data_IF_770773354064
#
_entry.id   IF_770773354064
#
_cell.length_a   1.000
_cell.length_b   1.000
_cell.length_c   1.000
_cell.angle_alpha   90.00
_cell.angle_beta   90.00
_cell.angle_gamma   90.00
#
_symmetry.space_group_name_H-M   'P 1'
#
loop_
_entity.id
_entity.type
_entity.pdbx_description
1 polymer ?
#
# COMPACT_ATOMS: atom_id res chain seq x y z
N UNK A 1 -59.46 -56.47 -53.97
CA UNK A 1 -58.02 -56.27 -53.55
C UNK A 1 -57.36 -54.36 -52.99
N UNK A 2 -57.38 -54.29 -52.06
CA UNK A 2 -57.35 -52.54 -51.96
C UNK A 2 -55.61 -52.92 -52.49
N UNK A 3 -55.02 -51.39 -52.79
CA UNK A 3 -53.76 -50.99 -52.90
C UNK A 3 -52.90 -50.95 -52.18
N UNK A 4 -51.90 -51.10 -52.04
CA UNK A 4 -50.54 -50.70 -50.82
C UNK A 4 -50.50 -49.91 -50.94
N UNK A 5 -50.15 -49.41 -49.18
CA UNK A 5 -50.15 -47.38 -49.21
C UNK A 5 -48.39 -47.28 -49.71
N UNK A 6 -48.32 -45.99 -50.20
CA UNK A 6 -47.09 -45.76 -50.71
C UNK A 6 -45.79 -45.81 -49.49
N UNK A 7 -44.58 -45.71 -49.57
CA UNK A 7 -43.80 -45.66 -49.14
C UNK A 7 -43.63 -44.46 -48.18
N UNK A 8 -42.94 -44.56 -46.67
CA UNK A 8 -42.50 -43.56 -45.90
C UNK A 8 -41.35 -42.75 -46.72
N UNK A 9 -41.02 -41.32 -46.40
CA UNK A 9 -39.79 -40.50 -46.37
C UNK A 9 -38.88 -40.89 -46.08
N UNK A 10 -37.15 -40.55 -46.73
CA UNK A 10 -35.89 -41.38 -45.64
C UNK A 10 -35.86 -40.06 -44.68
N UNK A 11 -34.81 -40.72 -43.59
CA UNK A 11 -34.40 -39.89 -42.82
C UNK A 11 -33.50 -38.71 -43.27
N UNK A 12 -33.44 -37.29 -43.00
CA UNK A 12 -32.41 -36.48 -43.30
C UNK A 12 -31.18 -36.96 -42.79
N UNK A 13 -30.04 -36.15 -43.80
CA UNK A 13 -28.80 -36.57 -44.22
C UNK A 13 -28.39 -36.11 -42.40
N UNK A 14 -27.81 -36.57 -41.50
CA UNK A 14 -26.73 -36.46 -40.50
C UNK A 14 -25.43 -35.20 -40.72
N UNK A 15 -25.63 -34.44 -40.04
CA UNK A 15 -24.90 -33.30 -40.12
C UNK A 15 -23.30 -33.83 -39.48
N UNK A 16 -22.31 -33.25 -40.26
CA UNK A 16 -20.99 -33.51 -40.16
C UNK A 16 -20.39 -32.77 -38.50
N UNK A 17 -19.45 -33.67 -38.27
CA UNK A 17 -18.79 -33.49 -36.60
C UNK A 17 -17.92 -32.35 -36.73
N UNK A 18 -18.61 -30.85 -35.97
CA UNK A 18 -17.28 -29.59 -35.82
C UNK A 18 -16.02 -30.13 -35.70
N UNK A 19 -15.00 -29.31 -36.41
CA UNK A 19 -13.45 -29.10 -36.73
C UNK A 19 -13.17 -28.60 -34.99
N UNK A 20 -11.94 -30.17 -34.95
CA UNK A 20 -11.29 -29.75 -33.14
C UNK A 20 -10.96 -28.23 -33.73
N UNK A 21 -11.17 -27.85 -31.95
CA UNK A 21 -10.76 -26.42 -31.36
C UNK A 21 -9.32 -26.38 -32.08
N UNK A 22 -8.71 -25.16 -32.18
CA UNK A 22 -6.91 -25.00 -32.34
C UNK A 22 -6.60 -24.99 -30.68
N UNK A 23 -5.61 -26.06 -30.52
CA UNK A 23 -5.01 -25.91 -29.15
C UNK A 23 -4.23 -24.76 -28.81
N UNK A 24 -4.44 -24.53 -27.47
CA UNK A 24 -4.36 -23.12 -26.69
C UNK A 24 -2.60 -23.17 -26.71
N UNK A 25 -1.98 -22.23 -26.95
CA UNK A 25 -0.53 -21.97 -26.86
C UNK A 25 0.00 -22.20 -25.45
N UNK A 26 1.09 -22.93 -24.81
CA UNK A 26 1.47 -22.61 -23.48
C UNK A 26 1.97 -21.47 -23.06
N UNK A 27 1.36 -21.23 -21.77
CA UNK A 27 1.27 -20.08 -21.23
C UNK A 27 2.88 -20.28 -20.57
N UNK A 28 3.12 -18.71 -21.35
CA UNK A 28 4.56 -17.81 -20.65
C UNK A 28 3.72 -17.60 -19.20
N UNK A 29 4.91 -17.96 -17.71
CA UNK A 29 4.48 -17.37 -16.42
C UNK A 29 4.67 -15.90 -16.48
N UNK A 30 3.60 -14.97 -16.24
CA UNK A 30 3.54 -13.48 -15.83
C UNK A 30 4.74 -13.22 -15.35
N UNK A 31 5.10 -11.47 -16.05
CA UNK A 31 6.36 -11.24 -15.22
C UNK A 31 5.88 -10.86 -14.52
N UNK A 32 6.87 -11.02 -13.24
CA UNK A 32 6.15 -10.66 -11.87
C UNK A 32 5.78 -9.15 -11.73
N UNK A 33 5.00 -9.15 -10.54
CA UNK A 33 4.09 -7.01 -10.81
C UNK A 33 5.01 -6.28 -10.35
N UNK A 34 5.19 -5.76 -10.87
CA UNK A 34 6.24 -3.80 -10.49
C UNK A 34 5.18 -3.16 -9.49
N UNK A 35 5.24 -2.81 -8.51
CA UNK A 35 4.85 -2.05 -7.76
C UNK A 35 4.39 -0.74 -8.25
N UNK A 36 3.15 0.03 -7.71
CA UNK A 36 2.91 1.27 -7.81
C UNK A 36 3.31 1.94 -7.35
N UNK A 37 4.09 3.05 -7.76
CA UNK A 37 4.61 3.99 -6.40
C UNK A 37 3.54 4.90 -6.15
N UNK A 38 4.35 5.78 -4.57
CA UNK A 38 2.97 6.50 -3.98
C UNK A 38 3.73 7.96 -4.39
N UNK A 39 2.22 9.03 -4.04
CA UNK A 39 2.31 9.88 -5.02
C UNK A 39 3.95 11.03 -4.93
N UNK A 40 4.56 10.91 -3.76
CA UNK A 40 5.85 11.44 -3.51
C UNK A 40 6.74 10.86 -3.61
N UNK A 41 6.79 9.40 -3.97
CA UNK A 41 7.78 8.65 -4.69
C UNK A 41 7.41 8.55 -6.27
N UNK A 42 6.30 8.84 -6.78
CA UNK A 42 6.44 8.35 -8.31
C UNK A 42 6.96 10.33 -8.73
N UNK A 43 6.57 11.36 -8.46
CA UNK A 43 7.55 12.85 -8.62
C UNK A 43 9.27 12.41 -8.05
N UNK A 44 10.11 12.32 -7.47
CA UNK A 44 10.86 12.09 -6.65
C UNK A 44 11.62 11.00 -7.92
N UNK A 45 12.88 11.93 -7.90
CA UNK A 45 13.39 10.97 -9.29
C UNK A 45 15.09 10.77 -9.10
N UNK A 46 16.08 10.53 -8.75
CA UNK A 46 16.85 9.84 -8.77
C UNK A 46 17.83 9.87 -10.38
N UNK A 47 17.04 9.50 -11.74
CA UNK A 47 17.49 9.15 -12.84
C UNK A 47 17.60 7.93 -12.94
N UNK A 48 17.92 7.01 -12.18
CA UNK A 48 18.83 5.77 -12.28
C UNK A 48 18.00 4.84 -13.30
N UNK A 49 17.06 5.08 -13.56
CA UNK A 49 15.82 4.20 -14.15
C UNK A 49 16.08 4.30 -15.67
N UNK A 50 15.12 5.75 -15.58
CA UNK A 50 14.52 6.49 -16.35
C UNK A 50 14.23 8.28 -15.92
N UNK A 51 13.57 8.83 -16.72
CA UNK A 51 13.22 10.16 -16.29
C UNK A 51 11.45 10.14 -15.63
N UNK A 52 11.36 8.97 -14.69
CA UNK A 52 10.59 9.02 -13.42
C UNK A 52 9.58 9.26 -14.13
N UNK A 53 8.28 9.81 -13.58
CA UNK A 53 7.29 10.58 -14.09
C UNK A 53 7.52 12.35 -14.88
N UNK A 54 8.61 12.61 -14.98
CA UNK A 54 9.04 13.84 -15.41
C UNK A 54 8.95 13.88 -17.40
N UNK A 55 8.15 14.94 -17.33
CA UNK A 55 8.01 15.46 -19.04
C UNK A 55 8.86 16.35 -19.28
N UNK A 56 9.61 16.01 -20.60
CA UNK A 56 10.12 17.88 -21.05
C UNK A 56 8.69 17.93 -21.94
N UNK A 57 9.01 19.51 -21.76
CA UNK A 57 7.55 20.21 -22.23
C UNK A 57 8.01 21.39 -23.30
N UNK A 58 9.91 21.68 -23.61
CA UNK A 58 10.55 22.64 -24.11
C UNK A 58 9.50 22.89 -25.53
N UNK A 59 8.88 23.86 -26.16
CA UNK A 59 8.26 24.36 -27.25
C UNK A 59 8.93 23.92 -28.80
N UNK A 60 10.65 24.20 -28.28
CA UNK A 60 11.36 24.40 -29.28
C UNK A 60 12.27 23.07 -29.80
N UNK A 61 12.02 21.48 -29.08
CA UNK A 61 12.39 20.53 -29.16
C UNK A 61 13.70 20.42 -28.52
N UNK A 62 14.71 21.11 -27.61
CA UNK A 62 15.87 21.11 -27.22
C UNK A 62 14.97 20.40 -25.86
N UNK A 63 15.45 19.14 -25.28
CA UNK A 63 15.17 18.36 -24.11
C UNK A 63 16.31 18.30 -22.81
N UNK A 64 15.94 18.14 -22.04
CA UNK A 64 16.42 17.72 -20.98
C UNK A 64 16.99 16.31 -21.19
N UNK A 65 18.46 16.06 -21.46
CA UNK A 65 18.64 15.09 -21.72
C UNK A 65 19.16 13.60 -20.23
N UNK A 66 19.08 12.54 -20.54
CA UNK A 66 19.66 11.56 -19.40
C UNK A 66 21.04 11.45 -19.90
N UNK A 67 21.75 10.96 -18.85
CA UNK A 67 23.55 11.20 -19.33
C UNK A 67 24.07 10.32 -18.05
N UNK A 68 24.89 9.71 -18.59
CA UNK A 68 26.29 8.68 -17.35
C UNK A 68 27.18 9.38 -18.00
N UNK A 69 28.41 9.78 -16.91
CA UNK A 69 29.49 10.31 -17.31
C UNK A 69 29.86 12.06 -17.71
N UNK A 70 30.50 12.67 -18.41
CA UNK A 70 31.14 13.77 -18.83
C UNK A 70 29.57 14.12 -19.65
N UNK A 71 29.40 15.47 -19.65
CA UNK A 71 28.96 16.35 -20.93
C UNK A 71 29.32 16.18 -22.23
N UNK A 72 29.12 16.37 -23.21
CA UNK A 72 29.39 15.91 -24.80
C UNK A 72 30.43 17.55 -24.98
N UNK A 73 30.07 18.07 -24.40
CA UNK A 73 31.42 19.75 -24.29
C UNK A 73 32.40 19.70 -23.59
N UNK A 74 33.26 19.78 -23.93
CA UNK A 74 34.50 20.23 -22.64
C UNK A 74 34.25 21.15 -22.06
N UNK A 75 34.75 20.73 -20.76
CA UNK A 75 35.21 22.24 -19.82
C UNK A 75 33.71 22.44 -19.56
N UNK A 76 32.56 21.64 -19.73
CA UNK A 76 31.30 22.41 -18.84
C UNK A 76 30.42 20.78 -18.69
N UNK A 77 29.28 21.61 -17.61
CA UNK A 77 28.76 20.23 -16.97
C UNK A 77 29.29 19.67 -15.88
N UNK A 78 28.97 18.67 -15.40
CA UNK A 78 29.30 17.58 -14.33
C UNK A 78 30.20 16.50 -15.57
N UNK A 79 31.12 15.86 -14.64
CA UNK A 79 31.76 14.27 -15.17
C UNK A 79 31.28 13.06 -14.72
N UNK A 80 30.13 13.76 -13.86
CA UNK A 80 29.12 12.15 -13.80
C UNK A 80 27.98 12.58 -12.65
N UNK A 81 27.45 11.91 -12.18
CA UNK A 81 25.88 11.81 -11.44
C UNK A 81 26.12 12.50 -10.16
N UNK A 82 25.49 12.93 -9.25
CA UNK A 82 25.59 13.28 -7.90
C UNK A 82 25.24 12.18 -6.89
N UNK A 83 24.83 11.21 -7.18
CA UNK A 83 25.08 10.44 -6.30
C UNK A 83 26.20 9.16 -5.87
N UNK A 84 26.29 8.66 -7.38
CA UNK A 84 27.97 7.85 -6.98
C UNK A 84 28.94 8.57 -8.02
N UNK A 85 28.53 9.43 -8.80
CA UNK A 85 29.59 9.87 -10.39
C UNK A 85 29.57 8.63 -11.44
N UNK A 86 28.98 7.66 -10.87
CA UNK A 86 28.74 7.18 -12.20
C UNK A 86 27.03 6.50 -12.60
N UNK A 87 26.63 6.97 -12.21
CA UNK A 87 24.92 6.59 -12.32
C UNK A 87 24.38 7.59 -13.32
N UNK A 88 23.57 8.36 -13.47
CA UNK A 88 22.05 9.20 -14.43
C UNK A 88 21.85 10.44 -13.48
N UNK A 89 22.33 11.24 -14.24
CA UNK A 89 21.56 12.67 -13.96
C UNK A 89 20.85 12.92 -15.53
N UNK A 90 19.66 14.26 -15.60
CA UNK A 90 19.68 14.82 -16.64
C UNK A 90 20.10 16.22 -16.75
N UNK A 91 20.64 16.73 -17.93
CA UNK A 91 21.15 17.74 -18.67
C UNK A 91 21.13 18.29 -19.69
N UNK A 92 21.29 20.20 -19.78
CA UNK A 92 20.66 20.58 -20.74
C UNK A 92 22.64 21.00 -21.76
N UNK A 93 22.50 20.53 -22.54
CA UNK A 93 23.42 21.08 -24.00
C UNK A 93 23.27 22.40 -23.51
N UNK A 94 24.75 23.37 -24.20
CA UNK A 94 24.57 24.65 -24.18
C UNK A 94 24.32 25.05 -25.89
N UNK A 95 22.99 25.53 -25.84
CA UNK A 95 22.61 26.51 -27.62
C UNK A 95 22.01 27.86 -27.24
N UNK A 96 22.70 28.98 -28.13
CA UNK A 96 21.93 30.10 -27.55
C UNK A 96 21.11 30.56 -27.77
N UNK A 97 20.52 31.18 -26.49
CA UNK A 97 19.12 31.76 -26.34
C UNK A 97 17.87 30.29 -26.30
N UNK A 98 18.60 29.48 -26.32
CA UNK A 98 17.25 27.97 -25.82
C UNK A 98 16.84 28.50 -24.31
N UNK A 99 15.24 27.34 -24.33
CA UNK A 99 14.32 27.04 -23.47
C UNK A 99 14.18 25.73 -22.96
N UNK A 100 15.03 25.25 -21.95
CA UNK A 100 14.77 23.77 -21.68
C UNK A 100 13.39 23.86 -20.91
N UNK A 101 12.19 22.51 -20.15
CA UNK A 101 11.46 22.91 -19.48
C UNK A 101 11.64 21.19 -18.92
N UNK A 102 11.54 21.08 -18.37
CA UNK A 102 11.06 19.68 -17.44
C UNK A 102 10.21 19.83 -16.06
N UNK A 103 8.89 18.83 -16.21
CA UNK A 103 7.89 19.12 -15.87
C UNK A 103 7.44 17.87 -14.99
N UNK A 104 7.28 18.19 -13.79
CA UNK A 104 6.51 17.19 -12.64
C UNK A 104 4.84 16.39 -13.63
N UNK A 105 4.66 15.19 -13.00
CA UNK A 105 3.09 14.76 -13.52
C UNK A 105 2.17 15.97 -12.52
N UNK A 106 1.07 16.32 -12.41
CA UNK A 106 0.32 16.86 -11.59
C UNK A 106 0.17 16.12 -10.70
N UNK A 107 0.47 16.83 -9.46
CA UNK A 107 0.25 16.15 -7.87
C UNK A 107 -0.82 17.49 -7.20
N UNK A 108 -0.38 16.90 -5.78
CA UNK A 108 -1.73 18.16 -5.10
C UNK A 108 -0.92 17.78 -3.54
N UNK A 109 -0.39 18.83 -3.19
CA UNK A 109 -0.15 18.82 -1.63
C UNK A 109 -1.14 18.94 -0.75
N UNK A 110 -0.89 18.31 0.19
CA UNK A 110 -1.73 18.86 1.83
C UNK A 110 -1.53 20.03 2.41
N UNK A 111 -0.19 20.69 2.76
CA UNK A 111 0.46 21.57 3.20
C UNK A 111 1.71 21.79 2.25
N UNK A 112 2.38 23.04 2.85
CA UNK A 112 3.41 23.51 2.26
C UNK A 112 4.63 21.89 2.95
N UNK A 113 5.52 21.88 1.37
CA UNK A 113 6.25 20.85 0.79
C UNK A 113 7.68 21.89 1.04
N UNK A 114 9.02 20.73 1.04
CA UNK A 114 10.21 21.13 0.83
C UNK A 114 10.40 19.97 -0.58
N UNK A 115 10.59 21.10 -1.70
CA UNK A 115 11.53 20.14 -2.62
C UNK A 115 13.15 20.47 -2.84
N UNK A 116 13.89 19.58 -2.79
CA UNK A 116 15.37 19.49 -2.82
C UNK A 116 15.60 18.71 -3.75
N UNK A 117 16.68 18.74 -4.35
CA UNK A 117 17.51 18.80 -5.77
C UNK A 117 18.99 18.94 -5.67
N UNK A 118 19.62 18.25 -6.54
CA UNK A 118 21.01 18.93 -6.76
C UNK A 118 21.16 19.84 -7.94
N UNK A 119 21.77 20.64 -8.70
CA UNK A 119 22.05 20.76 -9.57
C UNK A 119 23.64 21.33 -9.90
N UNK A 120 23.72 21.04 -11.23
CA UNK A 120 25.15 22.05 -11.64
C UNK A 120 25.14 22.97 -12.59
N UNK A 121 25.85 23.83 -12.30
CA UNK A 121 25.71 25.25 -13.81
C UNK A 121 26.90 25.41 -13.63
N UNK A 122 27.96 25.37 -14.70
CA UNK A 122 29.57 25.16 -14.86
C UNK A 122 29.72 25.35 -16.20
N UNK A 123 30.49 26.74 -16.61
CA UNK A 123 30.56 26.98 -17.77
C UNK A 123 32.59 27.17 -17.88
N UNK A 124 33.15 26.92 -18.62
CA UNK A 124 34.75 26.72 -19.01
C UNK A 124 34.75 28.05 -20.02
N UNK A 125 36.52 28.76 -19.39
CA UNK A 125 36.11 29.56 -20.11
C UNK A 125 36.02 31.12 -20.14
N UNK A 126 35.70 32.18 -21.10
CA UNK A 126 35.76 33.48 -20.55
C UNK A 126 34.05 33.71 -21.67
N UNK A 127 33.60 32.49 -21.88
CA UNK A 127 32.18 32.68 -22.75
C UNK A 127 30.81 33.39 -22.14
N UNK A 128 30.61 33.46 -20.60
CA UNK A 128 29.60 34.04 -20.00
C UNK A 128 28.10 33.99 -20.43
N UNK A 129 28.12 32.75 -21.30
CA UNK A 129 27.07 31.57 -21.49
C UNK A 129 25.92 31.18 -20.99
N UNK A 130 26.52 31.28 -19.62
CA UNK A 130 25.36 30.29 -18.65
C UNK A 130 24.29 31.37 -18.75
N UNK A 131 23.31 30.95 -18.83
CA UNK A 131 21.99 31.74 -18.83
C UNK A 131 21.26 31.32 -16.84
N UNK A 132 19.96 30.92 -17.06
CA UNK A 132 19.52 31.26 -15.46
C UNK A 132 18.83 29.58 -15.33
N UNK A 133 18.81 28.72 -14.42
CA UNK A 133 18.16 27.76 -14.01
C UNK A 133 16.95 28.36 -12.81
N UNK A 134 15.96 27.59 -13.20
CA UNK A 134 14.34 28.53 -12.02
C UNK A 134 13.76 26.97 -11.93
N UNK A 135 13.41 27.19 -10.38
CA UNK A 135 11.95 26.09 -10.05
C UNK A 135 10.72 27.04 -10.34
N UNK A 136 9.83 26.94 -10.63
CA UNK A 136 8.64 27.47 -10.79
C UNK A 136 7.65 26.17 -10.02
N UNK A 137 6.57 27.01 -9.77
CA UNK A 137 5.25 26.08 -9.11
C UNK A 137 4.09 26.82 -9.61
N UNK A 138 3.15 25.83 -10.46
CA UNK A 138 1.91 25.95 -10.49
C UNK A 138 0.68 26.04 -9.86
N UNK A 139 -0.57 26.66 -9.78
CA UNK A 139 -0.82 27.02 -8.42
C UNK A 139 -2.34 26.84 -9.27
N UNK A 140 -3.84 26.66 -8.59
CA UNK A 140 -4.88 26.45 -9.59
C UNK A 140 -5.62 27.66 -9.44
N UNK A 141 -5.86 28.28 -10.44
CA UNK A 141 -6.45 29.67 -10.55
C UNK A 141 -5.40 30.94 -10.34
N UNK A 142 -4.31 30.93 -9.99
CA UNK A 142 -2.74 31.95 -9.98
C UNK A 142 -2.23 31.41 -11.01
N UNK A 143 -1.67 30.38 -11.58
CA UNK A 143 -0.77 29.98 -12.61
C UNK A 143 0.50 29.71 -12.01
N UNK A 144 1.76 30.01 -13.19
CA UNK A 144 2.63 29.62 -12.35
C UNK A 144 3.91 30.59 -11.72
N UNK A 145 4.63 30.60 -10.61
CA UNK A 145 5.16 31.25 -9.83
C UNK A 145 6.44 30.87 -9.80
N UNK A 146 7.52 32.07 -9.70
CA UNK A 146 9.15 31.39 -9.36
C UNK A 146 9.48 31.32 -8.24
N UNK A 147 10.01 30.04 -7.62
CA UNK A 147 9.91 29.99 -6.25
C UNK A 147 11.83 30.00 -6.05
N UNK A 148 12.67 29.45 -6.99
CA UNK A 148 13.91 29.83 -6.65
C UNK A 148 14.37 30.28 -7.70
N UNK A 149 15.68 30.55 -8.42
CA UNK A 149 16.49 30.90 -9.31
C UNK A 149 18.44 30.72 -9.33
N UNK A 150 18.94 30.68 -10.00
CA UNK A 150 20.35 31.17 -10.34
C UNK A 150 20.58 31.20 -11.33
N UNK A 151 21.61 32.46 -11.44
CA UNK A 151 22.29 32.97 -13.22
C UNK A 151 23.94 32.90 -12.81
N UNK A 152 24.12 32.48 -13.96
CA UNK A 152 25.67 32.59 -14.50
C UNK A 152 26.46 31.79 -13.73
N UNK A 153 27.42 31.52 -13.97
CA UNK A 153 28.65 30.61 -13.61
C UNK A 153 28.30 30.12 -12.30
N UNK A 154 27.81 28.66 -11.36
CA UNK A 154 28.23 28.97 -10.19
C UNK A 154 29.06 27.57 -9.74
N UNK A 155 30.42 27.32 -10.73
CA UNK A 155 31.67 26.47 -10.52
C UNK A 155 31.10 25.49 -10.55
N UNK A 156 32.22 24.59 -10.71
CA UNK A 156 32.41 23.11 -11.40
C UNK A 156 32.01 22.11 -9.89
N UNK A 157 30.94 22.07 -9.47
CA UNK A 157 30.43 21.35 -8.75
C UNK A 157 28.95 21.43 -8.38
N UNK A 158 28.85 20.15 -8.21
CA UNK A 158 27.33 19.39 -7.17
C UNK A 158 26.74 20.58 -6.54
N UNK A 159 25.65 21.36 -6.37
CA UNK A 159 25.12 22.43 -5.85
C UNK A 159 23.86 22.13 -4.99
N UNK A 160 23.67 21.46 -3.41
CA UNK A 160 22.34 21.33 -3.73
C UNK A 160 21.30 22.94 -3.20
N UNK A 161 20.03 22.81 -3.56
CA UNK A 161 18.92 23.56 -3.28
C UNK A 161 17.72 22.65 -2.42
N UNK A 162 16.66 23.75 -1.45
CA UNK A 162 15.66 23.21 -1.26
C UNK A 162 14.81 24.94 -1.35
N UNK A 163 13.53 24.69 -1.49
CA UNK A 163 12.37 25.20 -1.69
C UNK A 163 11.50 24.89 -0.95
N UNK A 164 10.77 26.00 -0.69
CA UNK A 164 8.78 25.74 -0.12
C UNK A 164 7.89 25.82 -1.20
N UNK A 165 7.68 24.35 -1.23
CA UNK A 165 6.07 24.54 -2.18
C UNK A 165 5.07 24.92 -1.39
N UNK A 166 4.14 26.00 -1.93
CA UNK A 166 2.86 26.28 -0.98
C UNK A 166 2.14 24.71 -1.01
N UNK A 167 0.90 24.85 -0.37
CA UNK A 167 0.06 24.18 -0.54
C UNK A 167 -0.90 23.72 -1.63
N UNK A 168 -0.74 25.21 -2.20
CA UNK A 168 -1.89 24.97 -3.10
C UNK A 168 -1.14 25.16 -4.80
N UNK A 169 0.30 24.21 -4.87
CA UNK A 169 0.96 23.88 -5.70
C UNK A 169 0.66 22.18 -5.80
N UNK A 170 0.07 22.64 -7.78
CA UNK A 170 -0.42 21.34 -8.22
C UNK A 170 0.43 20.64 -9.27
N UNK A 171 1.41 21.74 -9.56
CA UNK A 171 2.69 21.55 -10.27
C UNK A 171 4.14 21.75 -10.51
N UNK A 172 5.05 21.27 -10.62
CA UNK A 172 6.51 21.79 -10.61
C UNK A 172 7.22 21.94 -11.88
N UNK A 173 7.97 22.96 -12.07
CA UNK A 173 8.88 22.53 -13.46
C UNK A 173 10.37 23.02 -13.00
N UNK A 174 11.26 22.58 -13.62
CA UNK A 174 12.54 22.90 -13.73
C UNK A 174 12.43 24.16 -15.42
N UNK A 175 12.99 25.16 -14.81
CA UNK A 175 13.24 25.68 -16.61
C UNK A 175 14.95 26.43 -16.53
N UNK A 176 15.33 25.51 -17.61
CA UNK A 176 16.79 25.81 -18.00
C UNK A 176 16.52 27.08 -19.37
N UNK A 177 17.52 28.50 -18.91
CA UNK A 177 17.80 29.11 -19.88
C UNK A 177 18.74 29.60 -20.29
N UNK A 178 19.62 29.24 -21.58
CA UNK A 178 21.22 29.14 -22.03
C UNK A 178 20.87 31.07 -22.41
N UNK A 179 22.19 31.85 -22.52
CA UNK A 179 22.77 32.93 -23.14
C UNK A 179 23.94 32.83 -24.03
N UNK A 180 23.32 33.63 -25.14
CA UNK A 180 24.35 33.59 -25.96
C UNK A 180 25.99 34.43 -25.11
N UNK A 181 26.91 34.02 -25.27
CA UNK A 181 28.26 33.98 -24.68
C UNK A 181 28.86 35.06 -25.40
N UNK A 182 29.87 36.05 -24.88
CA UNK A 182 30.51 36.70 -25.05
C UNK A 182 31.29 36.96 -26.36
N UNK A 183 31.85 35.67 -26.23
CA UNK A 183 33.63 35.08 -27.15
C UNK A 183 33.35 34.91 -28.06
N UNK A 184 34.15 34.62 -28.76
CA UNK A 184 34.10 33.69 -30.41
C UNK A 184 34.17 31.89 -29.80
N UNK A 185 33.29 31.44 -29.96
CA UNK A 185 33.17 30.15 -29.88
C UNK A 185 31.54 29.46 -29.83
N UNK A 186 30.78 28.27 -29.94
CA UNK A 186 30.41 27.42 -29.66
C UNK A 186 29.70 27.97 -27.67
N UNK A 187 28.36 28.05 -27.04
CA UNK A 187 28.21 28.17 -25.90
C UNK A 187 29.04 27.28 -24.73
N UNK A 188 29.27 27.46 -24.28
CA UNK A 188 29.93 26.36 -22.79
C UNK A 188 29.65 26.36 -21.74
N UNK A 189 28.50 25.88 -21.82
CA UNK A 189 27.58 26.12 -20.22
C UNK A 189 26.29 25.37 -20.14
N UNK A 190 26.59 23.80 -19.47
CA UNK A 190 25.88 22.97 -19.12
C UNK A 190 24.94 23.74 -17.92
N UNK A 191 23.92 22.57 -17.75
CA UNK A 191 23.10 22.81 -16.43
C UNK A 191 22.41 21.59 -16.22
N UNK A 192 22.50 21.25 -15.04
CA UNK A 192 22.55 19.60 -14.67
C UNK A 192 21.69 19.21 -13.81
N UNK A 193 21.02 18.50 -13.71
CA UNK A 193 19.67 18.43 -11.94
C UNK A 193 19.95 16.66 -12.09
N UNK A 194 19.76 16.48 -10.80
CA UNK A 194 19.98 15.24 -9.86
C UNK A 194 19.20 15.16 -8.78
N UNK A 195 18.70 13.92 -8.22
CA UNK A 195 18.25 13.80 -6.77
C UNK A 195 17.26 14.42 -6.64
N UNK A 196 16.20 14.47 -7.22
CA UNK A 196 15.55 15.42 -7.34
C UNK A 196 14.15 14.79 -6.31
N UNK A 197 13.65 15.32 -5.17
CA UNK A 197 13.40 14.95 -4.19
C UNK A 197 12.14 15.89 -3.77
N UNK A 198 10.72 15.46 -3.03
CA UNK A 198 9.80 15.96 -1.94
C UNK A 198 10.41 15.80 -0.77
N UNK A 199 10.55 16.07 -0.16
CA UNK A 199 10.91 16.27 1.98
C UNK A 199 9.43 16.91 2.44
N UNK A 200 8.14 15.65 2.92
CA UNK A 200 7.75 16.09 3.93
C UNK A 200 8.08 15.35 4.85
N UNK A 201 8.27 16.61 6.17
CA UNK A 201 9.45 16.16 7.38
C UNK A 201 9.57 15.09 7.98
N UNK A 202 10.62 14.26 8.18
CA UNK A 202 10.81 13.40 9.03
C UNK A 202 12.57 13.18 9.47
N UNK A 203 12.92 12.58 10.56
CA UNK A 203 14.41 13.17 11.18
C UNK A 203 15.11 11.88 10.56
N UNK A 204 16.22 12.09 11.09
CA UNK A 204 17.82 11.08 10.32
C UNK A 204 17.65 9.81 10.69
N UNK A 205 18.44 9.42 9.94
CA UNK A 205 19.03 8.00 10.36
C UNK A 205 20.23 7.56 11.63
N UNK A 206 20.27 6.48 12.12
CA UNK A 206 21.69 6.33 13.05
C UNK A 206 22.90 6.03 12.44
N UNK A 207 24.05 5.64 12.82
CA UNK A 207 25.34 5.60 12.00
C UNK A 207 25.49 4.16 11.90
N UNK A 208 26.16 4.16 11.19
CA UNK A 208 26.77 2.29 10.13
C UNK A 208 26.84 0.83 11.15
N UNK A 209 27.02 0.33 11.29
CA UNK A 209 27.48 -1.05 11.69
C UNK A 209 28.51 -2.02 10.86
N UNK A 210 28.95 -2.67 10.78
CA UNK A 210 29.95 -3.33 10.04
C UNK A 210 29.53 -4.26 9.20
N UNK A 211 30.38 -5.16 8.23
CA UNK A 211 29.80 -5.49 6.90
C UNK A 211 29.69 -6.81 7.88
N UNK A 212 28.41 -7.42 7.37
CA UNK A 212 28.26 -8.65 7.42
C UNK A 212 28.86 -10.11 6.47
N UNK A 213 29.07 -11.16 7.26
CA UNK A 213 29.54 -12.37 6.49
C UNK A 213 28.57 -12.77 5.37
N UNK A 214 29.11 -13.90 4.46
CA UNK A 214 28.08 -14.08 3.33
C UNK A 214 27.27 -15.33 3.39
N UNK A 215 26.18 -14.91 3.29
CA UNK A 215 24.72 -15.61 3.12
C UNK A 215 24.96 -17.06 2.97
N UNK A 216 24.18 -17.94 3.52
CA UNK A 216 24.41 -19.39 3.28
C UNK A 216 22.90 -19.43 2.46
N UNK A 217 23.54 -20.47 1.06
CA UNK A 217 22.57 -21.00 0.27
C UNK A 217 20.93 -20.98 0.53
N UNK A 218 20.10 -20.68 -0.56
CA UNK A 218 18.96 -20.92 -0.45
C UNK A 218 18.36 -22.34 -0.10
N UNK A 219 17.81 -22.49 0.65
CA UNK A 219 17.07 -23.44 1.38
C UNK A 219 16.26 -24.16 0.41
N UNK A 220 16.28 -25.35 0.42
CA UNK A 220 15.11 -25.88 -0.61
C UNK A 220 13.36 -25.42 -0.44
N UNK A 221 13.17 -25.44 -1.59
CA UNK A 221 11.12 -25.24 -1.26
C UNK A 221 10.94 -26.06 0.28
N UNK A 222 10.28 -25.53 0.90
CA UNK A 222 9.98 -25.84 2.51
C UNK A 222 8.70 -27.10 1.30
N UNK A 223 8.46 -27.82 1.63
CA UNK A 223 7.12 -28.96 1.68
C UNK A 223 6.05 -28.33 1.66
N UNK A 224 5.03 -28.25 0.87
CA UNK A 224 3.65 -28.05 1.30
C UNK A 224 3.47 -28.42 2.77
N UNK A 225 3.33 -27.21 3.55
CA UNK A 225 2.42 -27.62 4.93
C UNK A 225 1.95 -28.97 5.24
N UNK A 226 2.26 -29.73 5.75
CA UNK A 226 1.57 -31.07 6.49
C UNK A 226 -0.36 -30.94 6.64
N UNK A 227 -1.17 -31.53 5.78
CA UNK A 227 -2.57 -31.25 6.39
C UNK A 227 -2.98 -31.03 7.41
N UNK A 228 -3.48 -30.03 7.64
CA UNK A 228 -3.86 -29.73 9.07
C UNK A 228 -4.26 -31.30 9.86
N UNK A 229 -4.11 -31.21 11.44
CA UNK A 229 -4.24 -32.23 12.12
C UNK A 229 -5.59 -32.59 11.92
N UNK A 230 -6.25 -33.52 11.94
CA UNK A 230 -7.54 -34.18 12.19
C UNK A 230 -8.28 -33.17 13.23
N UNK A 231 -9.24 -32.26 13.46
CA UNK A 231 -9.49 -31.13 14.37
C UNK A 231 -10.48 -32.79 15.32
N UNK A 232 -10.17 -32.10 16.58
CA UNK A 232 -10.74 -33.37 17.98
C UNK A 232 -11.80 -33.61 17.69
N UNK A 233 -12.57 -34.36 18.14
CA UNK A 233 -13.87 -35.10 18.33
C UNK A 233 -14.78 -34.22 18.48
N UNK A 234 -14.38 -33.11 19.41
CA UNK A 234 -15.01 -32.80 20.37
C UNK A 234 -16.16 -31.20 19.85
N UNK A 235 -15.75 -31.31 17.93
CA UNK A 235 -15.87 -30.48 17.01
C UNK A 235 -17.42 -30.45 16.98
N UNK A 236 -18.11 -29.73 16.99
CA UNK A 236 -19.37 -29.87 16.44
C UNK A 236 -19.77 -29.02 15.03
N UNK A 237 -20.10 -30.04 14.18
CA UNK A 237 -20.42 -28.96 12.52
C UNK A 237 -21.55 -28.00 12.72
N UNK A 238 -21.26 -27.14 11.95
CA UNK A 238 -22.54 -26.23 11.47
C UNK A 238 -22.62 -26.34 9.83
N UNK A 239 -23.87 -26.68 8.94
CA UNK A 239 -23.74 -27.06 7.87
C UNK A 239 -24.32 -25.38 7.16
N UNK A 240 -25.19 -24.53 8.35
CA UNK A 240 -25.93 -23.27 7.63
C UNK A 240 -25.41 -22.05 8.97
N UNK A 241 -25.97 -20.98 8.13
CA UNK A 241 -25.92 -19.79 8.86
C UNK A 241 -26.37 -19.82 10.17
N UNK A 242 -27.75 -20.17 10.41
CA UNK A 242 -28.46 -20.37 11.23
C UNK A 242 -28.11 -21.68 12.18
N UNK A 243 -27.54 -22.52 11.68
CA UNK A 243 -26.90 -23.81 12.52
C UNK A 243 -25.76 -23.18 13.94
N UNK A 244 -24.82 -22.39 12.99
CA UNK A 244 -23.68 -21.74 13.54
C UNK A 244 -24.09 -20.82 14.42
N UNK A 245 -25.16 -19.89 14.10
CA UNK A 245 -25.70 -18.70 15.16
C UNK A 245 -26.12 -19.67 16.50
N UNK A 246 -27.15 -20.66 15.60
CA UNK A 246 -27.98 -21.00 17.14
C UNK A 246 -26.80 -22.00 18.44
N UNK A 247 -25.72 -22.62 17.24
CA UNK A 247 -24.39 -23.05 18.42
C UNK A 247 -24.01 -22.32 18.72
N UNK A 248 -23.60 -20.84 18.81
CA UNK A 248 -22.92 -19.88 19.28
C UNK A 248 -24.13 -19.59 20.31
N UNK A 249 -24.90 -18.73 19.69
CA UNK A 249 -25.79 -18.30 20.78
C UNK A 249 -26.61 -18.98 21.79
N UNK A 250 -26.93 -20.25 21.99
CA UNK A 250 -27.40 -21.60 22.79
C UNK A 250 -26.45 -22.12 23.74
N UNK A 251 -25.03 -21.73 23.39
CA UNK A 251 -23.76 -22.61 24.26
C UNK A 251 -24.10 -21.91 25.90
N UNK A 252 -23.67 -23.13 26.51
CA UNK A 252 -23.86 -22.84 28.01
C UNK A 252 -22.49 -23.27 28.84
N UNK A 253 -21.72 -23.58 27.50
CA UNK A 253 -20.20 -24.13 28.16
C UNK A 253 -19.29 -23.86 27.07
N UNK A 254 -18.06 -23.90 26.76
CA UNK A 254 -17.10 -23.74 25.70
C UNK A 254 -17.68 -24.68 24.40
N UNK A 255 -17.21 -23.85 23.69
CA UNK A 255 -18.14 -24.67 22.52
C UNK A 255 -16.98 -24.73 21.07
N UNK A 256 -16.58 -25.80 20.44
CA UNK A 256 -15.63 -25.68 19.11
C UNK A 256 -16.91 -26.22 18.20
N UNK A 257 -16.47 -25.38 17.02
CA UNK A 257 -17.63 -25.32 15.93
C UNK A 257 -16.89 -24.92 14.75
N UNK A 258 -16.83 -26.71 14.04
CA UNK A 258 -16.47 -27.03 12.53
C UNK A 258 -17.49 -26.16 11.44
N UNK A 259 -16.49 -25.75 10.63
CA UNK A 259 -17.23 -24.93 8.87
C UNK A 259 -16.84 -26.12 7.90
N UNK A 260 -17.31 -26.84 7.26
CA UNK A 260 -16.98 -27.73 6.24
C UNK A 260 -16.39 -26.64 5.46
N UNK A 261 -15.31 -27.31 4.35
CA UNK A 261 -14.09 -26.83 3.71
C UNK A 261 -15.21 -26.03 2.57
N UNK A 262 -14.63 -24.75 2.13
CA UNK A 262 -15.56 -24.16 0.91
C UNK A 262 -17.03 -23.95 1.19
N UNK A 263 -17.86 -24.17 2.34
CA UNK A 263 -18.77 -23.59 2.23
C UNK A 263 -18.99 -22.24 2.29
N UNK A 264 -19.74 -21.55 1.86
CA UNK A 264 -19.58 -19.81 1.97
C UNK A 264 -21.25 -19.80 2.74
N UNK A 265 -21.14 -18.89 3.88
CA UNK A 265 -22.25 -18.45 5.04
C UNK A 265 -22.14 -16.96 4.59
N UNK A 266 -23.69 -16.66 4.56
CA UNK A 266 -23.73 -15.20 4.38
C UNK A 266 -24.15 -14.65 4.82
N UNK A 267 -23.57 -13.79 5.92
CA UNK A 267 -23.90 -13.63 7.21
C UNK A 267 -25.10 -12.11 7.01
N UNK A 268 -26.44 -12.49 7.20
CA UNK A 268 -27.46 -11.27 7.42
C UNK A 268 -27.48 -10.32 8.54
N UNK A 269 -27.11 -10.81 9.94
CA UNK A 269 -26.44 -10.12 11.22
C UNK A 269 -25.29 -10.53 11.65
N UNK A 270 -25.01 -10.01 12.46
CA UNK A 270 -23.58 -10.26 13.33
C UNK A 270 -23.82 -11.51 14.57
N UNK A 271 -22.96 -12.46 14.42
CA UNK A 271 -23.58 -13.58 15.52
C UNK A 271 -22.94 -13.53 16.68
N UNK A 272 -23.72 -13.32 17.86
CA UNK A 272 -23.44 -12.41 19.14
C UNK A 272 -23.48 -13.71 19.79
N UNK A 273 -22.19 -13.26 20.99
CA UNK A 273 -22.06 -14.30 22.09
C UNK A 273 -21.73 -13.30 23.34
N UNK A 274 -22.51 -13.24 24.45
CA UNK A 274 -23.08 -13.08 25.29
C UNK A 274 -22.65 -13.58 26.96
N UNK A 275 -21.76 -14.94 26.65
CA UNK A 275 -21.92 -15.62 27.67
C UNK A 275 -20.36 -16.01 28.03
N UNK A 276 -20.03 -15.69 29.51
CA UNK A 276 -18.35 -15.78 29.43
C UNK A 276 -18.03 -17.14 29.28
N UNK A 277 -17.92 -17.72 28.03
CA UNK A 277 -17.67 -19.24 27.46
C UNK A 277 -16.36 -18.87 26.46
N UNK A 278 -15.43 -19.60 26.07
CA UNK A 278 -14.75 -19.86 24.63
C UNK A 278 -15.07 -20.41 23.63
N UNK A 279 -15.38 -19.51 22.68
CA UNK A 279 -15.60 -19.91 21.17
C UNK A 279 -14.47 -20.32 20.29
N UNK A 280 -14.23 -21.52 19.65
CA UNK A 280 -14.01 -21.74 18.42
C UNK A 280 -14.44 -22.01 17.34
N UNK A 281 -14.21 -20.86 16.26
CA UNK A 281 -14.88 -21.43 15.16
C UNK A 281 -13.73 -21.70 14.07
N UNK A 282 -13.67 -23.08 13.73
CA UNK A 282 -12.60 -23.62 12.32
C UNK A 282 -13.32 -24.38 11.76
N UNK A 283 -12.53 -23.85 10.30
CA UNK A 283 -12.59 -25.22 8.81
C UNK A 283 -10.73 -25.29 8.72
N UNK A 284 -10.93 -26.09 8.19
CA UNK A 284 -9.74 -27.06 7.34
C UNK A 284 -9.88 -27.15 5.54
N UNK A 285 -8.49 -27.54 5.34
CA UNK A 285 -8.11 -27.37 3.86
C UNK A 285 -8.35 -25.67 3.11
N UNK A 286 -8.83 -25.29 1.85
CA UNK A 286 -9.05 -24.34 1.83
C UNK A 286 -10.39 -23.11 2.67
N UNK A 287 -10.62 -23.76 3.62
CA UNK A 287 -11.09 -22.93 4.86
C UNK A 287 -12.82 -22.57 4.11
N UNK A 288 -13.40 -22.15 5.35
CA UNK A 288 -15.05 -21.96 5.15
C UNK A 288 -14.79 -20.24 4.93
N UNK A 289 -16.01 -19.69 3.85
CA UNK A 289 -15.84 -18.27 3.72
C UNK A 289 -17.42 -17.63 4.90
N UNK A 290 -16.79 -16.59 5.52
CA UNK A 290 -18.07 -16.05 6.60
C UNK A 290 -17.87 -14.68 5.90
N UNK A 291 -19.31 -14.76 5.07
CA UNK A 291 -19.34 -13.04 3.91
C UNK A 291 -20.05 -12.10 4.87
N UNK A 292 -20.04 -11.02 5.32
CA UNK A 292 -20.36 -9.98 5.71
C UNK A 292 -21.62 -9.19 4.85
N UNK A 293 -21.23 -9.57 3.47
CA UNK A 293 -22.04 -9.13 2.15
C UNK A 293 -22.15 -7.35 2.23
N UNK A 294 -20.77 -6.59 2.53
CA UNK A 294 -20.99 -5.52 2.82
C UNK A 294 -22.31 -4.73 3.85
N UNK A 295 -23.16 -5.61 4.79
CA UNK A 295 -24.44 -5.26 5.44
C UNK A 295 -24.12 -5.34 6.72
N UNK A 296 -23.21 -6.33 7.12
CA UNK A 296 -22.93 -7.01 8.32
C UNK A 296 -21.69 -7.35 8.62
N UNK A 297 -21.87 -6.74 9.67
CA UNK A 297 -20.21 -7.34 10.68
C UNK A 297 -20.30 -8.88 10.63
N UNK A 298 -19.40 -9.38 11.61
CA UNK A 298 -19.51 -10.87 11.59
C UNK A 298 -20.05 -11.17 13.02
N UNK A 299 -19.26 -11.27 13.84
CA UNK A 299 -19.27 -11.35 15.11
C UNK A 299 -19.31 -9.79 16.39
N UNK A 300 -20.50 -10.39 17.12
CA UNK A 300 -20.74 -9.76 18.33
C UNK A 300 -20.26 -10.02 19.43
N UNK A 301 -19.48 -9.80 20.59
CA UNK A 301 -18.73 -10.63 21.89
C UNK A 301 -19.18 -9.29 22.85
N UNK A 302 -19.56 -9.49 23.77
CA UNK A 302 -19.83 -9.32 25.22
C UNK A 302 -19.56 -10.21 26.20
N UNK A 303 -19.73 -9.64 27.59
CA UNK A 303 -19.77 -10.51 29.04
C UNK A 303 -18.88 -11.52 29.14
N UNK A 304 -17.58 -11.14 28.81
CA UNK A 304 -16.53 -12.21 28.69
C UNK A 304 -16.19 -13.22 27.81
N UNK A 305 -17.10 -13.29 26.71
CA UNK A 305 -16.97 -14.26 25.51
C UNK A 305 -15.30 -14.34 24.67
N UNK A 306 -14.91 -15.14 25.10
CA UNK A 306 -13.21 -15.18 23.77
C UNK A 306 -13.69 -15.72 22.78
N UNK A 307 -13.21 -15.57 21.78
CA UNK A 307 -14.11 -16.24 20.06
C UNK A 307 -12.21 -16.24 19.21
N UNK A 308 -11.93 -17.61 18.96
CA UNK A 308 -10.73 -18.08 18.26
C UNK A 308 -11.51 -18.28 17.06
N UNK A 309 -11.00 -17.77 15.70
CA UNK A 309 -11.11 -17.75 14.42
C UNK A 309 -10.09 -18.91 13.72
N UNK A 310 -10.56 -19.52 13.11
CA UNK A 310 -8.80 -20.28 12.75
C UNK A 310 -9.49 -21.34 11.01
N UNK A 311 -8.30 -20.79 10.28
CA UNK A 311 -8.42 -21.37 8.66
C UNK A 311 -9.44 -20.52 8.06
N UNK A 312 -10.60 -19.98 8.58
CA UNK A 312 -11.27 -19.25 7.71
C UNK A 312 -10.60 -17.88 6.79
N UNK A 313 -11.76 -17.88 5.89
CA UNK A 313 -11.85 -17.06 4.76
C UNK A 313 -12.89 -15.85 5.27
N UNK A 314 -12.31 -14.76 5.74
CA UNK A 314 -13.19 -13.56 6.45
C UNK A 314 -13.94 -12.05 5.58
N UNK A 315 -14.36 -12.13 5.03
CA UNK A 315 -14.82 -11.15 3.46
C UNK A 315 -15.98 -10.14 4.21
N UNK A 316 -15.94 -9.49 3.60
CA UNK A 316 -17.07 -8.24 3.54
C UNK A 316 -17.99 -7.81 4.60
N UNK A 317 -17.22 -8.50 5.78
CA UNK A 317 -17.22 -7.56 7.24
C UNK A 317 -17.82 -6.35 7.31
N UNK A 318 -19.20 -5.93 7.73
CA UNK A 318 -19.08 -4.12 7.45
C UNK A 318 -19.69 -3.49 8.42
N UNK A 319 -19.69 -2.97 9.57
CA UNK A 319 -20.01 -2.68 11.02
C UNK A 319 -20.15 -1.33 10.97
N UNK A 320 -20.47 -0.95 12.60
CA UNK A 320 -19.95 1.07 12.78
C UNK A 320 -18.87 0.76 13.79
N UNK A 321 -18.51 -0.09 14.35
CA UNK A 321 -17.00 -1.02 14.65
C UNK A 321 -16.89 -2.30 14.69
N UNK A 322 -15.95 -2.85 14.63
CA UNK A 322 -15.40 -4.38 14.74
C UNK A 322 -15.87 -4.86 13.26
N UNK A 323 -15.16 -4.76 12.13
CA UNK A 323 -16.06 -5.26 10.69
C UNK A 323 -16.21 -7.09 10.44
N UNK A 324 -14.76 -7.31 11.44
CA UNK A 324 -14.98 -8.86 11.70
C UNK A 324 -15.54 -9.15 13.25
N UNK A 325 -14.77 -8.59 13.99
CA UNK A 325 -15.63 -8.73 15.62
C UNK A 325 -15.44 -7.18 16.26
N UNK A 326 -17.03 -7.06 17.13
CA UNK A 326 -17.06 -6.10 17.24
C UNK A 326 -16.71 -6.92 19.35
N UNK A 327 -15.78 -6.56 20.50
CA UNK A 327 -15.55 -6.84 21.47
C UNK A 327 -15.57 -5.99 22.04
N UNK A 328 -16.98 -6.31 23.61
CA UNK A 328 -17.21 -4.95 24.32
C UNK A 328 -17.05 -5.80 25.75
N UNK A 329 -16.28 -5.77 26.76
CA UNK A 329 -16.26 -6.70 27.59
C UNK A 329 -15.89 -7.93 27.89
N UNK A 330 -15.42 -8.39 26.72
CA UNK A 330 -15.27 -9.81 26.21
C UNK A 330 -13.63 -10.18 26.82
N UNK A 331 -13.64 -11.90 26.36
CA UNK A 331 -12.49 -12.15 26.53
C UNK A 331 -11.54 -12.03 25.40
N UNK A 332 -10.60 -13.06 24.98
CA UNK A 332 -9.47 -12.86 24.53
C UNK A 332 -10.20 -12.96 22.38
N UNK A 333 -9.46 -12.34 21.79
CA UNK A 333 -9.99 -12.70 20.37
C UNK A 333 -8.73 -13.10 19.26
N UNK A 334 -8.91 -14.21 18.69
CA UNK A 334 -7.91 -15.13 18.14
C UNK A 334 -8.17 -15.32 16.64
N UNK A 335 -7.15 -14.34 15.49
CA UNK A 335 -7.41 -14.97 14.41
C UNK A 335 -6.31 -15.90 14.30
N UNK A 336 -6.28 -16.62 13.29
CA UNK A 336 -5.25 -17.91 13.09
C UNK A 336 -5.66 -18.60 11.64
N UNK A 337 -4.19 -18.27 11.28
CA UNK A 337 -4.27 -19.30 9.67
C UNK A 337 -5.41 -18.96 8.88
N UNK A 338 -5.82 -17.65 8.80
CA UNK A 338 -7.14 -17.29 8.38
C UNK A 338 -6.73 -16.13 7.51
N UNK A 339 -7.49 -15.83 6.61
CA UNK A 339 -7.40 -14.64 5.27
C UNK A 339 -8.59 -13.54 5.53
N UNK A 340 -8.49 -12.49 5.77
CA UNK A 340 -9.49 -11.44 5.87
C UNK A 340 -9.18 -9.97 5.07
N UNK A 341 -10.25 -10.23 4.38
CA UNK A 341 -10.27 -9.35 3.42
C UNK A 341 -11.72 -8.04 3.15
N UNK A 342 -11.12 -7.09 2.51
CA UNK A 342 -12.48 -5.93 2.93
C UNK A 342 -13.02 -5.95 3.74
N UNK A 343 -12.95 -6.15 5.21
CA UNK A 343 -13.74 -5.76 6.28
C UNK A 343 -13.50 -4.26 6.38
N UNK A 344 -14.65 -3.64 6.69
CA UNK A 344 -14.36 -2.27 7.03
C UNK A 344 -15.57 -1.85 8.40
N UNK A 345 -14.91 -0.79 9.36
CA UNK A 345 -15.96 0.17 10.00
C UNK A 345 -16.23 1.38 9.93
N UNK A 346 -17.42 1.82 10.09
CA UNK A 346 -17.52 2.98 10.47
C UNK A 346 -16.10 4.25 10.94
N UNK A 347 -16.29 3.64 12.32
CA UNK A 347 -15.55 4.21 13.00
C UNK A 347 -14.26 3.56 13.51
N UNK A 348 -14.32 2.54 14.19
CA UNK A 348 -12.81 2.10 15.17
C UNK A 348 -13.13 0.47 14.25
N UNK A 349 -11.60 -0.23 14.15
CA UNK A 349 -11.61 -1.96 14.34
C UNK A 349 -11.81 -1.84 12.78
N UNK A 350 -11.43 -1.95 11.87
CA UNK A 350 -11.54 -2.72 10.46
C UNK A 350 -12.08 -3.92 10.45
N UNK A 351 -11.33 -4.61 11.24
CA UNK A 351 -11.31 -6.24 11.65
C UNK A 351 -11.59 -6.41 13.10
N UNK A 352 -11.05 -5.73 13.82
CA UNK A 352 -11.32 -5.85 15.63
C UNK A 352 -11.40 -4.84 16.04
N UNK A 353 -12.64 -4.99 16.90
CA UNK A 353 -12.95 -3.72 17.48
C UNK A 353 -13.06 -4.16 19.36
N UNK A 354 -11.76 -3.72 19.81
CA UNK A 354 -12.07 -3.86 21.26
C UNK A 354 -11.77 -3.21 22.20
N UNK A 355 -12.88 -3.00 23.20
CA UNK A 355 -12.97 -1.92 24.58
C UNK A 355 -12.75 -3.33 26.32
N UNK A 356 -12.51 -2.88 26.66
CA UNK A 356 -12.75 -3.38 27.88
C UNK A 356 -12.37 -5.04 28.23
N UNK A 357 -11.54 -5.22 27.13
CA UNK A 357 -11.91 -6.41 26.63
C UNK A 357 -10.03 -7.12 27.06
N UNK A 358 -9.91 -8.79 26.62
CA UNK A 358 -9.00 -9.68 26.54
C UNK A 358 -7.92 -9.11 25.23
N UNK A 359 -6.71 -10.13 25.11
CA UNK A 359 -5.82 -9.38 24.07
C UNK A 359 -6.59 -10.20 22.88
N UNK A 360 -5.99 -9.11 21.77
CA UNK A 360 -6.04 -9.75 20.41
C UNK A 360 -5.10 -10.05 19.79
N UNK A 361 -4.98 -11.23 19.18
CA UNK A 361 -3.72 -12.05 18.14
C UNK A 361 -4.64 -12.50 16.71
N UNK A 362 -3.30 -12.05 15.79
CA UNK A 362 -3.49 -11.85 14.47
C UNK A 362 -2.24 -13.10 14.06
N UNK A 363 -2.54 -14.22 13.72
CA UNK A 363 -1.01 -15.37 13.95
C UNK A 363 -1.47 -16.10 12.60
N UNK A 364 -0.20 -16.06 11.90
CA UNK A 364 0.07 -16.62 10.68
C UNK A 364 -1.27 -16.46 9.66
N UNK A 365 -1.72 -15.01 9.56
CA UNK A 365 -2.75 -14.44 9.02
C UNK A 365 -2.55 -13.56 8.01
N UNK A 366 -3.28 -13.49 6.81
CA UNK A 366 -3.01 -12.53 5.16
C UNK A 366 -4.82 -11.60 6.06
N UNK A 367 -4.21 -10.48 6.19
CA UNK A 367 -5.57 -8.92 6.46
C UNK A 367 -5.16 -8.06 5.38
N UNK A 368 -6.20 -8.16 4.66
CA UNK A 368 -5.78 -7.32 3.10
C UNK A 368 -6.72 -6.32 3.11
N UNK A 369 -6.80 -4.77 2.36
CA UNK A 369 -8.19 -4.31 2.18
C UNK A 369 -8.96 -3.97 3.41
N UNK A 370 -8.28 -3.74 4.72
CA UNK A 370 -9.29 -3.17 5.49
C UNK A 370 -8.87 -2.29 6.36
N UNK A 371 -10.53 -1.27 6.64
CA UNK A 371 -10.42 -0.25 6.64
C UNK A 371 -11.24 0.17 7.93
N UNK A 372 -11.02 1.45 8.76
CA UNK A 372 -11.75 2.36 9.76
C UNK A 372 -11.28 3.23 9.18
N UNK A 373 -12.96 3.97 9.85
CA UNK A 373 -13.12 5.73 9.21
C UNK A 373 -12.45 6.52 10.02
N UNK A 374 -12.14 6.09 11.32
CA UNK A 374 -11.15 7.55 12.59
C UNK A 374 -9.94 6.04 12.67
N UNK A 375 -10.21 5.44 13.77
CA UNK A 375 -8.98 4.92 14.28
C UNK A 375 -9.26 2.82 13.95
N UNK A 376 -7.87 2.62 14.08
CA UNK A 376 -7.44 1.58 13.97
C UNK A 376 -8.05 0.57 12.69
N UNK A 377 -7.47 0.88 11.35
CA UNK A 377 -8.09 0.27 9.92
C UNK A 377 -7.96 -1.11 10.44
N UNK A 378 -6.88 -2.14 11.22
CA UNK A 378 -7.17 -3.69 11.30
C UNK A 378 -7.27 -3.67 12.56
N UNK A 379 -6.92 -3.38 14.02
CA UNK A 379 -7.18 -3.35 15.46
C UNK A 379 -7.46 -2.06 15.99
N UNK A 380 -8.60 -1.87 16.44
CA UNK A 380 -8.55 -0.57 17.72
C UNK A 380 -8.52 -1.53 18.93
N UNK A 381 -7.64 -1.22 20.07
CA UNK A 381 -8.18 -1.19 21.56
C UNK A 381 -8.13 -0.12 22.44
N UNK A 382 -9.06 -0.64 23.17
CA UNK A 382 -9.50 0.39 24.23
C UNK A 382 -9.55 -0.41 25.59
N UNK A 383 -8.80 0.19 27.15
CA UNK A 383 -9.09 -0.23 27.98
C UNK A 383 -8.68 -1.96 28.00
N UNK A 384 -7.78 -2.33 26.76
CA UNK A 384 -7.94 -4.26 26.40
C UNK A 384 -5.94 -4.51 27.01
N UNK A 385 -6.55 -5.86 26.64
CA UNK A 385 -5.16 -6.69 26.63
C UNK A 385 -3.96 -6.36 25.32
N UNK A 386 -2.87 -7.15 25.16
CA UNK A 386 -2.26 -7.31 24.32
C UNK A 386 -2.63 -7.08 23.19
N UNK A 387 -2.15 -6.33 22.31
CA UNK A 387 -2.03 -6.98 20.19
C UNK A 387 -0.90 -6.84 19.39
N UNK A 388 -1.35 -8.49 19.46
CA UNK A 388 -0.09 -9.41 18.50
C UNK A 388 -0.23 -9.86 16.91
N UNK A 389 0.34 -9.20 16.30
CA UNK A 389 0.45 -10.39 14.66
C UNK A 389 1.74 -10.44 14.95
N UNK A 390 1.55 -11.65 14.14
CA UNK A 390 2.46 -12.93 14.65
C UNK A 390 2.96 -13.85 13.22
N UNK A 391 3.78 -13.49 12.89
CA UNK A 391 3.99 -14.32 11.08
C UNK A 391 3.06 -14.03 10.44
N UNK A 392 2.41 -12.62 10.06
CA UNK A 392 0.90 -12.72 9.51
C UNK A 392 1.73 -11.41 8.67
N UNK A 393 0.83 -10.80 7.71
CA UNK A 393 1.13 -10.39 6.10
C UNK A 393 0.16 -9.24 6.47
N UNK A 394 -0.07 -8.12 6.40
CA UNK A 394 -1.27 -6.75 6.48
C UNK A 394 -0.61 -5.89 5.30
N UNK A 395 -1.67 -5.90 4.51
CA UNK A 395 -1.40 -4.45 3.58
C UNK A 395 -2.58 -4.20 2.96
N UNK A 396 -2.93 -3.14 2.28
CA UNK A 396 -3.75 -1.75 1.60
C UNK A 396 -4.44 -1.90 2.80
N UNK A 397 -4.37 -1.80 4.10
CA UNK A 397 -5.23 -1.86 5.27
C UNK A 397 -5.05 -0.27 5.69
N UNK A 398 -6.38 0.18 6.29
CA UNK A 398 -6.15 1.93 6.73
C UNK A 398 -7.31 2.11 7.73
N UNK A 399 -6.65 3.52 8.48
CA UNK A 399 -7.23 4.04 9.38
C UNK A 399 -7.38 5.76 8.81
N UNK A 400 -8.73 6.17 8.63
CA UNK A 400 -9.64 7.13 7.91
C UNK A 400 -9.83 7.33 6.29
N UNK A 401 -10.29 6.19 5.75
CA UNK A 401 -11.06 5.91 4.84
C UNK A 401 -12.06 6.01 4.69
N UNK A 402 -12.60 7.04 4.44
CA UNK A 402 -13.76 7.05 4.16
C UNK A 402 -14.76 7.09 2.95
N UNK A 403 -14.41 6.53 2.22
CA UNK A 403 -14.96 5.97 0.59
C UNK A 403 -15.31 4.42 0.96
N UNK A 404 -14.01 3.64 1.97
CA UNK A 404 -14.02 2.35 2.61
C UNK A 404 -15.25 2.04 3.51
N UNK A 405 -15.28 2.92 4.47
CA UNK A 405 -16.25 3.04 5.60
C UNK A 405 -17.31 3.17 5.87
N UNK A 406 -18.20 3.14 4.78
CA UNK A 406 -19.51 3.88 4.73
C UNK A 406 -20.41 2.62 5.33
N UNK A 407 -20.37 2.72 6.47
CA UNK A 407 -21.66 2.56 7.40
C UNK A 407 -21.96 3.31 8.67
N UNK A 408 -23.13 4.46 8.29
CA UNK A 408 -23.28 5.06 9.53
C UNK A 408 -21.99 6.20 9.85
N UNK A 409 -22.61 7.42 9.26
CA UNK A 409 -22.47 8.57 9.85
C UNK A 409 -21.00 9.54 8.74
N UNK A 410 -21.79 10.58 8.23
CA UNK A 410 -20.86 11.60 7.39
C UNK A 410 -19.99 12.33 8.51
N UNK A 411 -20.07 12.25 9.40
CA UNK A 411 -19.13 13.07 10.56
C UNK A 411 -17.93 13.13 11.30
N UNK A 412 -16.93 14.27 10.87
CA UNK A 412 -15.83 14.23 10.83
C UNK A 412 -15.74 14.30 12.54
N UNK A 413 -15.63 13.11 14.02
CA UNK A 413 -15.17 13.56 14.50
C UNK A 413 -14.11 13.14 15.27
N UNK A 414 -13.40 11.89 14.71
CA UNK A 414 -12.45 11.32 15.39
C UNK A 414 -10.63 11.65 14.63
N UNK A 415 -10.19 11.37 15.45
CA UNK A 415 -8.55 11.80 14.51
C UNK A 415 -8.32 10.45 13.58
N UNK A 416 -7.48 10.41 12.73
CA UNK A 416 -7.21 9.03 11.80
C UNK A 416 -6.13 8.57 11.92
N UNK A 417 -6.03 7.60 13.20
CA UNK A 417 -4.92 7.35 13.95
C UNK A 417 -4.76 5.37 13.21
N UNK A 418 -3.90 5.38 13.66
CA UNK A 418 -3.30 3.11 13.67
C UNK A 418 -3.55 2.81 12.56
N UNK A 419 -3.08 2.80 11.41
CA UNK A 419 -3.71 2.27 9.99
C UNK A 419 -3.91 1.01 10.10
N UNK A 420 -3.12 0.22 11.35
CA UNK A 420 -3.12 -0.97 11.50
C UNK A 420 -3.79 -1.31 12.72
N UNK A 421 -2.51 -0.87 13.87
CA UNK A 421 -3.60 -1.10 15.29
C UNK A 421 -3.25 0.30 15.97
N UNK A 422 -4.61 1.15 16.44
CA UNK A 422 -4.46 1.86 16.93
C UNK A 422 -4.95 1.34 18.69
N UNK A 423 -4.29 1.74 19.41
CA UNK A 423 -4.63 1.25 21.06
C UNK A 423 -4.32 2.61 22.33
N UNK A 424 -5.33 2.70 23.00
CA UNK A 424 -5.45 3.96 23.77
C UNK A 424 -5.47 3.31 25.18
N UNK A 425 -5.06 4.18 26.20
CA UNK A 425 -5.65 4.19 27.53
C UNK A 425 -5.68 2.63 28.40
N UNK A 426 -4.19 2.52 28.82
CA UNK A 426 -3.74 1.59 29.75
C UNK A 426 -3.97 0.30 29.60
N UNK A 427 -3.95 0.05 27.92
CA UNK A 427 -3.90 -0.84 26.91
C UNK A 427 -3.13 -1.84 27.12
N UNK A 428 -2.58 -3.13 26.99
CA UNK A 428 -1.41 -3.77 26.88
C UNK A 428 -0.76 -3.29 25.68
N UNK A 429 0.92 -4.50 25.74
CA UNK A 429 1.30 -4.11 24.79
C UNK A 429 1.46 -4.56 23.15
N UNK A 430 2.06 -3.92 22.48
CA UNK A 430 1.50 -3.63 20.81
C UNK A 430 3.25 -4.73 20.24
N UNK A 431 2.69 -5.77 19.96
CA UNK A 431 4.04 -6.99 18.87
C UNK A 431 3.52 -7.59 17.63
N UNK A 432 4.24 -6.80 16.66
CA UNK A 432 4.55 -6.86 15.44
C UNK A 432 5.87 -7.93 15.17
N UNK A 433 5.24 -9.47 15.50
CA UNK A 433 6.60 -10.34 15.15
C UNK A 433 6.65 -11.17 13.93
N UNK A 434 7.94 -10.96 13.24
CA UNK A 434 8.17 -11.65 11.57
C UNK A 434 6.97 -11.36 11.27
N UNK A 435 6.34 -9.94 10.71
CA UNK A 435 4.90 -9.85 10.65
C UNK A 435 5.71 -8.96 9.32
N UNK A 436 4.86 -9.10 8.19
CA UNK A 436 4.96 -8.14 6.80
C UNK A 436 3.94 -7.16 6.84
N UNK A 437 4.02 -5.72 7.15
CA UNK A 437 3.09 -4.85 6.76
C UNK A 437 3.43 -4.12 5.11
N UNK A 438 2.34 -3.61 4.54
CA UNK A 438 2.90 -3.13 3.54
C UNK A 438 1.64 -2.12 2.87
N UNK A 439 1.99 -1.30 2.29
CA UNK A 439 0.75 0.07 2.15
C UNK A 439 -0.29 -0.07 3.04
N UNK A 440 0.06 0.34 4.38
CA UNK A 440 -0.88 0.36 5.22
C UNK A 440 -0.99 2.20 5.62
N UNK A 441 -2.08 2.57 5.92
CA UNK A 441 -2.03 4.14 6.15
C UNK A 441 -2.88 4.60 6.92
N UNK A 442 -2.28 6.09 8.02
CA UNK A 442 -3.76 6.14 8.54
C UNK A 442 -4.05 7.75 8.48
N UNK A 443 -4.92 8.55 8.05
CA UNK A 443 -5.25 10.00 7.32
C UNK A 443 -4.44 11.33 8.36
N UNK A 444 -4.27 10.83 10.03
CA UNK A 444 -3.32 11.77 10.52
C UNK A 444 -1.71 10.83 11.00
N UNK A 445 -2.01 10.31 12.01
CA UNK A 445 -1.10 9.18 12.64
C UNK A 445 -0.55 7.96 12.55
N UNK A 446 0.73 7.23 12.76
CA UNK A 446 0.31 5.66 12.70
C UNK A 446 0.09 5.62 12.16
N UNK A 447 0.88 4.67 10.70
CA UNK A 447 0.41 4.16 9.14
C UNK A 447 0.24 2.86 9.30
N UNK A 448 1.28 2.39 10.53
CA UNK A 448 1.18 0.91 11.46
C UNK A 448 0.73 0.96 12.48
N UNK A 449 1.39 1.53 13.55
CA UNK A 449 1.02 1.62 14.65
C UNK A 449 1.10 2.94 15.62
N UNK A 450 -0.60 3.36 15.98
CA UNK A 450 -0.55 4.40 16.70
C UNK A 450 -0.96 3.87 18.05
N UNK A 451 -0.14 3.88 19.19
CA UNK A 451 -0.28 3.56 21.11
C UNK A 451 0.07 5.29 21.92
N UNK A 452 -1.24 5.66 22.35
CA UNK A 452 -1.19 6.47 23.15
C UNK A 452 -1.51 5.60 24.70
N UNK A 453 -1.19 6.41 25.57
CA UNK A 453 -0.99 5.57 27.24
C UNK A 453 -1.61 4.46 27.51
N UNK A 454 -0.52 3.69 26.07
CA UNK A 454 -0.53 1.96 26.37
C UNK A 454 0.37 1.45 26.95
N UNK A 455 0.93 -0.22 26.85
CA UNK A 455 1.89 -0.46 26.85
C UNK A 455 3.04 -0.70 25.50
N UNK A 456 4.17 -1.41 25.49
CA UNK A 456 5.33 -1.04 25.03
C UNK A 456 4.61 -1.36 23.45
N UNK A 457 5.67 -0.87 22.26
CA UNK A 457 5.46 -1.15 20.82
C UNK A 457 6.59 -1.56 20.68
N UNK A 458 6.73 -3.19 20.37
CA UNK A 458 7.45 -4.19 19.61
C UNK A 458 7.63 -4.64 18.43
N UNK A 459 8.51 -4.20 17.58
CA UNK A 459 8.27 -4.68 15.97
C UNK A 459 9.43 -5.30 15.76
N UNK A 460 9.51 -6.86 15.56
CA UNK A 460 11.11 -8.19 15.81
C UNK A 460 10.54 -8.65 14.38
N UNK A 461 11.96 -8.71 13.61
CA UNK A 461 12.28 -9.64 12.78
C UNK A 461 10.77 -9.44 11.65
N UNK A 462 10.37 -8.22 11.48
CA UNK A 462 8.82 -7.75 10.63
C UNK A 462 9.62 -6.72 9.83
N UNK A 463 9.22 -6.78 8.84
CA UNK A 463 8.82 -5.48 7.43
C UNK A 463 7.72 -5.11 7.77
N UNK A 464 7.88 -3.21 7.48
CA UNK A 464 7.06 -2.31 7.86
C UNK A 464 7.20 -1.24 7.05
#
# INVERSE_FOLDING_TARGET
PPSPPPPSPPPPPLSPPPPPSPLSPPFLPPPPPSLPPLLPDMISCDFEVDNCAWIDTAPDGYSWTRMSGGTPSSDTGPSGDHTTGSGYYVYTEADPWTFYRLKSPPFSLQQDATLSFFYHMYEGGSANSMGTLSVEAHEDGSGWSTLWSRTGNQGNAWLGASVVLPASTTQVCFNGRTRKGTGFGWARSDMALDDVSFMQFTPPPPPSAPPLPPLPPPSPPLSPPPPLPPLSPDFVAAASEAELRNLIQDALADVSIYLPPSADFKLGSQISCSSSINVTVASSGEGATLDGQEQSGLFYLEGGCSLTLRGLILVNGRAAQGGVVYASGAGDVEIIESTVTGCSAGEEGGVVWAADSGAVSIINSTVARCSAGEYGGVVYADLSGAVSLIGSTVTECSAGDLQRATAASPVRYGGQYGGVVYMRENSGAVSLINTTVTCCSAGESGGVVYAEGSGAVSIIGSTV
#
